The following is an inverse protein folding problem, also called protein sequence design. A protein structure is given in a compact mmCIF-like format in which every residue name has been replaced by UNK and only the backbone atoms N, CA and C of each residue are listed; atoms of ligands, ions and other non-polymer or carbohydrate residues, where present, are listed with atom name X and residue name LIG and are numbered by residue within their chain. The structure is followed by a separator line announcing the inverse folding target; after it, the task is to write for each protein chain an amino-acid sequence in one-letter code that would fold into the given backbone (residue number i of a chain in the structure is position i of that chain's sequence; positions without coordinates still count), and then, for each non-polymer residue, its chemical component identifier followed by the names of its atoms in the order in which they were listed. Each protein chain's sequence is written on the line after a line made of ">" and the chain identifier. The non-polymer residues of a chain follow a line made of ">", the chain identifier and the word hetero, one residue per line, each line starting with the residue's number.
data_IF_128628140627
#
_entry.id   IF_128628140627
#
_cell.length_a   1.000
_cell.length_b   1.000
_cell.length_c   1.000
_cell.angle_alpha   90.00
_cell.angle_beta   90.00
_cell.angle_gamma   90.00
#
_symmetry.space_group_name_H-M   'P 1'
#
loop_
_entity.id
_entity.type
_entity.pdbx_description
1 polymer ?
#
# COMPACT_ATOMS: atom_id res chain seq x y z
N UNK A 1 -16.31 -59.91 38.01
CA UNK A 1 -17.74 -59.93 38.53
C UNK A 1 -18.63 -58.40 40.03
N UNK A 2 -17.35 -58.04 40.14
CA UNK A 2 -17.58 -56.49 41.48
C UNK A 2 -17.52 -55.33 40.29
N UNK A 3 -17.03 -55.09 39.37
CA UNK A 3 -16.58 -53.91 38.97
C UNK A 3 -17.45 -53.58 38.06
N UNK A 4 -18.71 -54.28 37.91
CA UNK A 4 -20.37 -53.55 37.24
C UNK A 4 -21.30 -53.04 38.06
N UNK A 5 -21.30 -53.53 39.38
CA UNK A 5 -22.21 -53.25 39.88
C UNK A 5 -22.25 -51.86 40.52
N UNK A 6 -21.10 -51.67 40.73
CA UNK A 6 -20.56 -50.27 41.04
C UNK A 6 -20.81 -49.28 40.22
N UNK A 7 -21.06 -49.09 38.78
CA UNK A 7 -21.20 -48.19 37.92
C UNK A 7 -22.84 -48.26 37.49
N UNK A 8 -23.57 -48.88 38.38
CA UNK A 8 -24.82 -49.44 38.15
C UNK A 8 -25.57 -48.00 39.03
N UNK A 9 -24.77 -47.94 40.41
CA UNK A 9 -25.34 -47.30 41.68
C UNK A 9 -25.07 -45.82 41.71
N UNK A 10 -24.07 -45.09 40.52
CA UNK A 10 -23.89 -43.82 40.17
C UNK A 10 -24.46 -43.25 39.49
N UNK A 11 -25.94 -43.91 38.66
CA UNK A 11 -26.64 -43.54 37.57
C UNK A 11 -28.14 -43.22 38.34
N UNK A 12 -28.11 -43.18 39.54
CA UNK A 12 -29.61 -42.19 40.26
C UNK A 12 -28.88 -41.59 41.32
N UNK A 13 -28.48 -40.30 41.44
CA UNK A 13 -28.70 -38.86 41.94
C UNK A 13 -29.54 -37.61 40.74
N UNK A 14 -30.87 -38.29 40.83
CA UNK A 14 -31.23 -36.72 40.27
C UNK A 14 -30.81 -35.40 41.22
N UNK A 15 -30.45 -34.51 40.60
CA UNK A 15 -30.03 -33.51 41.02
C UNK A 15 -30.77 -32.78 40.98
N UNK A 16 -31.66 -32.25 42.52
CA UNK A 16 -32.68 -31.14 42.97
C UNK A 16 -32.78 -29.60 42.08
N UNK A 17 -31.52 -29.17 41.17
CA UNK A 17 -31.51 -28.09 40.78
C UNK A 17 -32.12 -27.97 39.16
N UNK A 18 -32.37 -29.49 38.51
CA UNK A 18 -33.32 -29.17 37.18
C UNK A 18 -34.15 -29.29 37.77
N UNK A 19 -35.14 -29.76 38.69
CA UNK A 19 -36.76 -29.57 38.87
C UNK A 19 -36.90 -27.81 39.20
N UNK A 20 -35.59 -27.22 39.83
CA UNK A 20 -35.98 -26.19 40.12
C UNK A 20 -35.64 -25.39 38.70
N UNK A 21 -34.80 -25.76 38.01
CA UNK A 21 -34.56 -24.63 36.35
C UNK A 21 -35.92 -25.20 35.37
N UNK A 22 -36.40 -26.07 35.77
CA UNK A 22 -37.48 -26.69 34.79
C UNK A 22 -38.76 -26.01 35.19
N UNK A 23 -39.27 -25.75 36.45
CA UNK A 23 -39.95 -24.34 36.81
C UNK A 23 -39.70 -22.75 36.87
N UNK A 24 -38.52 -22.39 36.64
CA UNK A 24 -38.03 -21.21 36.39
C UNK A 24 -38.78 -20.98 34.40
N UNK A 25 -38.21 -22.01 33.96
CA UNK A 25 -38.21 -21.61 32.57
C UNK A 25 -39.66 -21.88 32.04
N UNK A 26 -40.83 -22.74 32.90
CA UNK A 26 -41.60 -22.56 32.43
C UNK A 26 -42.83 -21.49 32.86
N UNK A 27 -42.12 -20.72 33.79
CA UNK A 27 -42.65 -19.34 34.64
C UNK A 27 -42.73 -18.42 33.68
N UNK A 28 -41.59 -18.72 33.01
CA UNK A 28 -40.67 -17.15 32.01
C UNK A 28 -41.72 -17.68 30.89
N UNK A 29 -42.24 -18.91 30.12
CA UNK A 29 -42.77 -19.11 29.16
C UNK A 29 -44.17 -18.89 28.89
N UNK A 30 -44.49 -18.81 30.21
CA UNK A 30 -46.13 -18.68 30.47
C UNK A 30 -46.21 -16.86 30.87
N UNK A 31 -45.03 -16.04 31.04
CA UNK A 31 -44.90 -15.12 31.17
C UNK A 31 -45.16 -14.10 30.14
N UNK A 32 -44.00 -14.89 29.47
CA UNK A 32 -44.00 -14.51 27.87
C UNK A 32 -44.91 -14.34 27.38
N UNK A 33 -45.77 -16.07 26.81
CA UNK A 33 -47.13 -15.89 26.34
C UNK A 33 -48.15 -15.12 26.80
N UNK A 34 -48.31 -14.62 28.03
CA UNK A 34 -49.08 -13.69 28.75
C UNK A 34 -48.93 -12.07 28.15
N UNK A 35 -47.54 -12.06 27.78
CA UNK A 35 -46.95 -10.57 27.33
C UNK A 35 -47.74 -10.62 26.17
N UNK A 36 -47.37 -11.76 24.76
CA UNK A 36 -47.72 -12.03 23.74
C UNK A 36 -49.22 -11.57 23.40
N UNK A 37 -49.94 -12.94 24.21
CA UNK A 37 -51.38 -12.38 24.38
C UNK A 37 -51.98 -11.14 24.26
N UNK A 38 -51.26 -10.79 25.23
CA UNK A 38 -51.76 -9.09 25.91
C UNK A 38 -51.41 -7.95 24.37
N UNK A 39 -50.26 -8.02 23.42
CA UNK A 39 -49.75 -7.73 22.50
C UNK A 39 -50.71 -8.03 21.18
N UNK A 40 -51.50 -8.97 21.09
CA UNK A 40 -52.20 -9.68 20.39
C UNK A 40 -53.53 -9.30 20.42
N UNK A 41 -54.26 -8.75 21.83
CA UNK A 41 -55.65 -8.37 21.71
C UNK A 41 -56.41 -6.87 21.05
N UNK A 42 -57.09 -7.29 20.23
CA UNK A 42 -57.29 -6.28 19.12
C UNK A 42 -58.03 -5.06 20.08
N UNK A 43 -57.02 -4.07 20.02
CA UNK A 43 -57.39 -2.69 20.70
C UNK A 43 -58.86 -1.81 19.75
N UNK A 44 -59.73 -2.25 20.89
CA UNK A 44 -61.35 -1.57 20.28
C UNK A 44 -60.83 -0.12 20.65
N UNK A 45 -61.30 0.05 18.85
CA UNK A 45 -61.59 1.32 18.14
C UNK A 45 -61.48 2.31 18.88
N UNK A 46 -60.89 3.78 19.58
CA UNK A 46 -61.76 4.50 20.18
C UNK A 46 -62.45 5.16 19.55
N UNK A 47 -63.42 5.63 19.68
CA UNK A 47 -64.74 6.32 19.17
C UNK A 47 -63.84 7.35 18.38
N UNK A 48 -63.64 7.09 16.96
CA UNK A 48 -63.87 8.24 16.31
C UNK A 48 -64.84 9.43 16.60
N UNK A 49 -64.07 10.72 16.33
CA UNK A 49 -65.41 11.83 16.77
C UNK A 49 -66.70 11.36 15.37
N UNK A 50 -67.56 11.92 15.59
CA UNK A 50 -69.25 11.94 14.43
C UNK A 50 -68.68 12.30 13.36
N UNK A 51 -68.75 11.22 12.67
CA UNK A 51 -68.91 11.85 11.07
C UNK A 51 -69.28 12.86 10.65
N UNK A 52 -70.30 13.83 11.60
CA UNK A 52 -71.32 15.02 11.21
C UNK A 52 -70.07 16.46 11.95
N UNK A 53 -68.63 16.23 12.22
CA UNK A 53 -67.98 17.51 12.32
C UNK A 53 -66.97 17.89 11.51
N UNK A 54 -66.67 16.77 9.92
CA UNK A 54 -65.97 17.05 9.54
C UNK A 54 -66.12 17.85 8.08
N UNK A 55 -67.46 17.99 7.86
CA UNK A 55 -68.24 19.25 6.62
C UNK A 55 -68.38 20.57 7.03
N UNK A 56 -67.36 21.00 8.29
CA UNK A 56 -67.27 22.32 8.29
C UNK A 56 -66.00 22.90 7.97
N UNK A 57 -64.81 22.59 7.73
CA UNK A 57 -63.30 23.11 7.92
C UNK A 57 -63.24 23.39 6.75
N UNK A 58 -63.13 24.77 6.43
CA UNK A 58 -62.80 25.40 5.07
C UNK A 58 -61.84 24.86 4.41
N UNK A 59 -62.20 24.44 3.03
CA UNK A 59 -61.22 24.47 2.03
C UNK A 59 -59.72 25.21 1.90
N UNK A 60 -58.50 24.88 2.96
CA UNK A 60 -57.86 25.53 2.34
C UNK A 60 -56.98 24.29 1.47
N UNK A 61 -55.75 24.56 0.73
CA UNK A 61 -55.36 23.90 -0.56
C UNK A 61 -54.81 23.09 0.83
N UNK A 62 -54.56 21.58 0.05
CA UNK A 62 -53.87 20.63 1.25
C UNK A 62 -52.40 21.03 1.42
N UNK A 63 -51.44 20.66 2.77
CA UNK A 63 -50.34 21.50 2.99
C UNK A 63 -49.47 20.10 2.04
N UNK A 64 -48.44 20.95 1.14
CA UNK A 64 -47.07 20.40 0.44
C UNK A 64 -46.19 20.49 0.99
N UNK A 65 -45.11 19.54 1.42
CA UNK A 65 -44.29 19.64 1.12
C UNK A 65 -43.14 19.62 0.17
N UNK A 66 -42.40 21.04 0.43
CA UNK A 66 -41.39 21.55 -0.31
C UNK A 66 -40.14 21.39 -0.48
N UNK A 67 -39.37 21.00 -1.51
CA UNK A 67 -37.80 20.96 -1.55
C UNK A 67 -37.41 21.61 -2.14
N UNK A 68 -36.13 22.45 -1.82
CA UNK A 68 -35.13 23.61 -2.57
C UNK A 68 -34.32 22.28 -3.83
N UNK A 69 -34.52 22.43 -5.18
CA UNK A 69 -34.00 21.67 -5.68
C UNK A 69 -32.38 22.15 -6.41
N UNK A 70 -31.46 21.50 -5.63
CA UNK A 70 -29.93 21.31 -5.70
C UNK A 70 -29.59 21.05 -6.96
N UNK A 71 -28.31 21.45 -7.65
CA UNK A 71 -27.77 21.49 -8.65
C UNK A 71 -27.14 20.16 -7.75
N UNK A 72 -26.56 18.97 -8.75
CA UNK A 72 -25.80 17.89 -8.63
C UNK A 72 -25.48 17.27 -9.68
N UNK A 73 -24.03 16.52 -9.63
CA UNK A 73 -23.26 15.94 -10.91
C UNK A 73 -24.41 15.27 -11.43
N UNK A 74 -24.79 15.03 -12.96
CA UNK A 74 -25.21 14.10 -13.34
C UNK A 74 -25.15 12.94 -13.98
N UNK A 75 -23.42 12.50 -13.73
CA UNK A 75 -22.87 11.21 -13.66
C UNK A 75 -22.46 10.84 -12.25
N UNK A 76 -23.13 9.91 -11.87
CA UNK A 76 -22.32 9.04 -10.47
C UNK A 76 -21.13 8.44 -11.43
N UNK A 77 -19.97 8.28 -10.43
CA UNK A 77 -19.02 8.07 -10.57
C UNK A 77 -18.48 6.71 -10.62
N UNK A 78 -18.05 5.72 -11.56
CA UNK A 78 -17.82 4.63 -12.01
C UNK A 78 -17.06 4.10 -10.40
N UNK A 79 -17.00 2.93 -10.17
CA UNK A 79 -16.60 2.66 -8.70
C UNK A 79 -16.25 1.09 -9.18
N UNK A 80 -14.72 1.30 -8.57
CA UNK A 80 -14.16 0.13 -8.88
C UNK A 80 -13.19 -0.17 -7.55
N UNK A 81 -12.71 -1.91 -7.70
CA UNK A 81 -12.49 -1.90 -6.31
C UNK A 81 -10.54 -1.71 -6.83
N UNK A 82 -10.02 -0.81 -5.99
CA UNK A 82 -8.51 -0.54 -5.95
C UNK A 82 -7.58 -1.31 -4.64
N UNK A 83 -6.34 -2.01 -4.73
CA UNK A 83 -5.45 -2.16 -4.12
C UNK A 83 -4.59 -1.56 -4.04
N UNK A 84 -4.12 -0.77 -2.55
CA UNK A 84 -3.03 -0.07 -2.48
C UNK A 84 -1.86 -1.09 -3.16
N UNK A 85 -1.09 -0.22 -3.63
CA UNK A 85 0.73 -0.91 -3.90
C UNK A 85 1.70 0.07 -3.63
N UNK A 86 2.83 0.25 -2.86
CA UNK A 86 3.55 0.81 -3.10
C UNK A 86 4.82 1.17 -4.43
N UNK A 87 5.00 2.32 -4.62
CA UNK A 87 5.63 2.85 -5.84
C UNK A 87 7.28 1.77 -6.05
N UNK A 88 7.70 1.41 -4.58
CA UNK A 88 8.83 1.05 -4.41
C UNK A 88 8.72 0.07 -2.81
N UNK A 89 9.38 -1.15 -3.28
CA UNK A 89 8.98 -2.05 -2.15
C UNK A 89 11.00 -2.35 -1.95
N UNK A 90 11.97 -2.33 -1.43
CA UNK A 90 12.76 -3.06 -1.24
C UNK A 90 13.37 -3.87 -0.01
N UNK A 91 13.38 -5.18 -0.26
CA UNK A 91 14.16 -6.41 1.13
C UNK A 91 15.32 -6.15 0.95
N UNK A 92 15.60 -5.48 1.94
CA UNK A 92 17.35 -4.88 1.89
C UNK A 92 18.13 -6.61 2.78
N UNK A 93 19.05 -6.60 1.77
CA UNK A 93 19.66 -7.84 2.45
C UNK A 93 21.39 -7.45 2.64
N UNK A 94 22.24 -8.22 3.54
CA UNK A 94 23.21 -8.13 3.95
C UNK A 94 24.56 -8.94 2.56
N UNK A 95 25.34 -8.04 1.93
CA UNK A 95 25.92 -8.21 0.67
C UNK A 95 27.30 -8.56 1.49
N UNK A 96 27.93 -8.62 2.95
CA UNK A 96 28.96 -9.57 3.52
C UNK A 96 28.27 -10.62 4.69
N UNK A 97 29.18 -11.20 4.98
CA UNK A 97 29.18 -11.77 6.59
C UNK A 97 29.66 -11.12 7.40
N UNK A 98 28.80 -11.19 8.75
CA UNK A 98 29.53 -10.33 10.00
C UNK A 98 28.58 -10.73 10.69
N UNK A 99 28.47 -10.28 12.22
CA UNK A 99 27.71 -9.78 13.28
C UNK A 99 27.00 -8.45 13.10
N UNK A 100 26.08 -8.60 13.52
CA UNK A 100 25.30 -6.49 13.38
C UNK A 100 25.56 -6.48 15.09
N UNK A 101 26.51 -5.27 14.67
CA UNK A 101 27.32 -4.33 15.72
C UNK A 101 25.89 -3.49 16.11
N UNK A 102 24.86 -2.73 15.19
CA UNK A 102 24.52 -1.71 15.54
C UNK A 102 22.97 -2.02 14.99
N UNK A 103 21.64 -1.75 15.47
CA UNK A 103 20.23 -1.14 14.60
C UNK A 103 20.39 0.35 14.89
N UNK A 104 19.87 1.24 13.65
CA UNK A 104 20.15 2.45 14.21
C UNK A 104 18.62 3.05 13.52
N UNK A 105 17.98 1.81 13.45
CA UNK A 105 16.49 2.50 13.52
C UNK A 105 15.43 2.01 14.04
N UNK A 106 14.16 2.62 14.34
CA UNK A 106 13.08 1.81 15.21
C UNK A 106 12.26 1.09 14.29
N UNK A 107 11.65 -0.04 14.64
CA UNK A 107 10.80 -0.81 13.59
C UNK A 107 9.09 0.13 13.33
N UNK A 108 9.02 0.14 11.98
CA UNK A 108 8.08 1.20 11.70
C UNK A 108 8.34 2.46 11.36
N UNK A 109 9.17 3.10 11.49
CA UNK A 109 10.37 4.67 11.49
C UNK A 109 10.36 5.09 9.83
N UNK A 110 10.00 6.10 9.64
CA UNK A 110 10.31 6.63 8.26
C UNK A 110 11.86 6.71 8.06
N UNK A 111 12.19 6.61 7.22
CA UNK A 111 13.77 6.70 6.99
C UNK A 111 13.81 7.48 4.98
N UNK A 112 15.45 8.01 5.04
CA UNK A 112 15.36 8.94 3.94
C UNK A 112 16.75 7.90 3.37
N UNK A 113 16.52 7.71 1.46
CA UNK A 113 17.61 7.05 1.16
C UNK A 113 18.73 7.66 1.65
N UNK A 114 19.66 7.09 1.98
CA UNK A 114 21.36 7.22 2.47
C UNK A 114 21.11 7.45 4.01
N UNK A 115 20.06 6.61 4.71
CA UNK A 115 20.13 6.62 6.86
C UNK A 115 20.78 5.32 6.66
N UNK A 116 21.80 5.56 7.52
CA UNK A 116 22.42 4.26 8.42
C UNK A 116 21.59 3.19 8.92
N UNK A 117 21.08 2.12 8.43
CA UNK A 117 20.37 1.41 9.27
C UNK A 117 20.83 -0.03 9.91
N UNK A 118 21.71 -0.77 9.80
CA UNK A 118 22.38 -1.42 10.24
C UNK A 118 24.56 -1.19 10.22
N UNK A 119 24.90 -1.57 11.54
CA UNK A 119 26.18 -1.34 11.55
C UNK A 119 26.42 -3.46 11.70
N UNK A 120 27.47 -4.02 10.58
CA UNK A 120 28.07 -4.82 10.59
C UNK A 120 29.55 -4.46 11.41
N UNK A 121 29.97 -5.60 11.65
CA UNK A 121 31.51 -5.98 12.66
C UNK A 121 32.57 -5.43 11.79
N UNK A 122 33.09 -4.21 11.58
CA UNK A 122 34.16 -3.96 10.03
C UNK A 122 35.33 -4.17 10.82
N UNK A 123 35.99 -4.79 12.00
CA UNK A 123 37.32 -4.98 12.24
C UNK A 123 37.90 -5.66 11.33
N UNK A 124 37.43 -6.78 10.94
CA UNK A 124 38.38 -7.83 10.06
C UNK A 124 38.47 -7.23 8.68
N UNK A 125 37.26 -6.26 8.11
CA UNK A 125 37.03 -5.69 6.58
C UNK A 125 38.52 -4.31 6.75
N UNK A 126 38.21 -4.02 8.17
CA UNK A 126 39.28 -2.69 8.36
C UNK A 126 40.97 -3.29 7.94
N UNK A 127 41.09 -4.38 9.00
CA UNK A 127 42.12 -5.35 8.89
C UNK A 127 42.55 -5.53 7.46
N UNK A 128 41.60 -5.97 6.63
CA UNK A 128 41.57 -6.62 5.04
C UNK A 128 42.09 -5.41 4.63
N UNK A 129 41.60 -4.08 4.43
CA UNK A 129 41.85 -3.10 3.60
C UNK A 129 43.44 -2.71 3.86
N UNK A 130 43.73 -2.28 5.74
CA UNK A 130 45.21 -2.28 5.91
C UNK A 130 46.15 -2.77 5.24
N UNK A 131 46.00 -4.24 5.16
CA UNK A 131 46.67 -5.19 4.07
C UNK A 131 46.90 -4.92 2.67
N UNK A 132 45.95 -4.68 2.31
CA UNK A 132 45.93 -4.38 0.92
C UNK A 132 46.75 -3.26 0.52
N UNK A 133 46.50 -2.18 1.46
CA UNK A 133 47.43 -0.65 0.76
C UNK A 133 48.61 -1.52 1.69
N UNK A 134 48.78 -2.19 1.99
CA UNK A 134 50.57 -2.66 2.67
C UNK A 134 51.27 -2.91 1.14
N UNK A 135 50.65 -4.22 0.79
CA UNK A 135 50.40 -4.92 -0.72
C UNK A 135 50.97 -3.30 -1.68
N UNK A 136 50.18 -2.52 -2.24
CA UNK A 136 50.48 -1.23 -2.85
C UNK A 136 51.90 -0.76 -2.70
N UNK A 137 52.23 -0.58 -1.40
CA UNK A 137 53.38 0.17 -0.92
C UNK A 137 54.47 -1.31 -1.09
N UNK A 138 54.37 -2.14 -0.90
CA UNK A 138 55.21 -3.40 -1.73
C UNK A 138 55.46 -3.52 -3.54
N UNK A 139 54.47 -3.49 -3.72
CA UNK A 139 54.30 -2.97 -5.27
C UNK A 139 55.31 -1.84 -5.74
N UNK A 140 54.85 -1.00 -4.97
CA UNK A 140 55.49 0.60 -5.19
C UNK A 140 57.12 0.48 -5.35
N UNK A 141 57.46 0.37 -4.38
CA UNK A 141 58.66 -0.02 -3.83
C UNK A 141 59.44 -1.23 -4.76
N UNK A 142 58.71 -1.86 -5.72
CA UNK A 142 59.34 -2.74 -6.47
C UNK A 142 59.60 -2.31 -7.55
N UNK A 143 58.47 -1.57 -7.89
CA UNK A 143 58.48 -0.60 -9.51
C UNK A 143 59.77 0.33 -9.34
N UNK A 144 59.35 1.19 -7.98
CA UNK A 144 60.60 2.42 -8.25
C UNK A 144 62.23 1.63 -8.37
N UNK A 145 62.62 0.87 -7.66
CA UNK A 145 63.53 -0.19 -8.04
C UNK A 145 63.87 -0.27 -9.72
N UNK A 146 62.92 -0.74 -10.14
CA UNK A 146 62.93 -1.76 -11.76
C UNK A 146 63.21 0.08 -12.72
N UNK A 147 62.45 1.06 -12.02
CA UNK A 147 62.35 2.05 -12.92
C UNK A 147 63.92 2.93 -12.16
N UNK A 148 64.58 2.68 -11.54
CA UNK A 148 65.98 3.49 -11.21
C UNK A 148 66.51 2.31 -12.11
N UNK A 149 66.43 1.25 -11.65
CA UNK A 149 67.31 0.12 -12.55
C UNK A 149 67.35 0.74 -14.15
N UNK A 150 66.42 0.73 -14.61
CA UNK A 150 66.51 0.87 -16.20
C UNK A 150 66.61 2.30 -16.02
N UNK A 151 66.82 3.96 -15.60
CA UNK A 151 67.37 4.65 -15.89
C UNK A 151 68.72 4.66 -15.58
N UNK A 152 69.41 4.16 -14.65
CA UNK A 152 70.74 3.83 -14.41
C UNK A 152 71.25 3.32 -15.79
N UNK A 153 70.54 2.18 -16.57
CA UNK A 153 70.97 1.97 -17.87
C UNK A 153 70.70 2.62 -19.15
N UNK A 154 70.08 3.35 -18.68
CA UNK A 154 69.66 4.40 -20.23
C UNK A 154 70.76 5.31 -20.07
N UNK A 155 71.27 5.42 -18.75
CA UNK A 155 72.78 7.18 -18.65
C UNK A 155 74.05 6.50 -18.72
N UNK A 156 74.08 5.20 -19.00
CA UNK A 156 75.56 4.48 -18.96
C UNK A 156 76.28 4.29 -20.38
N UNK A 157 77.34 4.50 -20.86
CA UNK A 157 77.80 4.05 -21.94
C UNK A 157 77.18 3.18 -22.70
N UNK A 158 76.70 3.59 -24.09
CA UNK A 158 76.20 2.46 -24.93
C UNK A 158 76.76 1.17 -25.82
N UNK A 159 78.26 1.21 -25.16
CA UNK A 159 79.34 0.33 -25.83
C UNK A 159 79.29 -1.40 -24.38
N UNK A 160 79.03 -0.72 -23.10
CA UNK A 160 78.76 -1.31 -21.96
C UNK A 160 77.76 -2.01 -21.85
N UNK A 161 76.52 -2.04 -22.77
CA UNK A 161 75.03 -2.26 -22.23
C UNK A 161 74.46 -2.79 -23.77
N UNK A 162 74.00 -3.92 -23.62
CA UNK A 162 73.35 -4.89 -24.97
C UNK A 162 72.10 -4.51 -24.74
N UNK A 163 71.35 -4.63 -26.24
CA UNK A 163 69.91 -4.00 -26.22
C UNK A 163 69.00 -5.41 -25.62
N UNK A 164 69.15 -6.51 -25.32
CA UNK A 164 69.09 -7.13 -24.64
C UNK A 164 68.53 -6.63 -23.19
N UNK A 165 69.77 -6.25 -22.29
CA UNK A 165 69.51 -5.61 -20.97
C UNK A 165 68.46 -4.48 -20.91
N UNK A 166 68.68 -3.63 -22.03
CA UNK A 166 67.51 -2.63 -21.53
C UNK A 166 65.87 -3.23 -22.22
N UNK A 167 65.92 -4.13 -23.16
CA UNK A 167 64.65 -4.71 -22.62
C UNK A 167 63.89 -6.00 -21.75
N UNK A 168 64.81 -6.36 -21.39
CA UNK A 168 64.70 -6.79 -20.02
C UNK A 168 64.07 -6.01 -18.57
N UNK A 169 65.21 -4.42 -18.54
CA UNK A 169 64.70 -3.72 -17.72
C UNK A 169 63.42 -2.98 -17.89
N UNK A 170 63.25 -2.88 -19.48
CA UNK A 170 62.14 -2.20 -19.29
C UNK A 170 60.84 -2.97 -19.50
N UNK A 171 61.23 -4.04 -19.57
CA UNK A 171 59.63 -5.64 -19.21
C UNK A 171 59.44 -5.48 -18.07
N UNK A 172 60.77 -5.11 -17.24
CA UNK A 172 60.93 -5.25 -15.64
C UNK A 172 60.14 -3.93 -15.03
N UNK A 173 60.04 -3.12 -15.53
CA UNK A 173 59.26 -1.96 -15.17
C UNK A 173 57.83 -1.57 -15.60
N UNK A 174 57.29 -2.72 -16.78
CA UNK A 174 56.04 -2.44 -17.29
C UNK A 174 55.69 -3.89 -16.25
N UNK A 175 56.01 -4.81 -15.75
CA UNK A 175 55.63 -5.89 -15.08
C UNK A 175 55.09 -5.02 -13.72
N UNK A 176 56.45 -4.53 -13.31
CA UNK A 176 56.15 -4.00 -11.78
C UNK A 176 55.03 -2.57 -12.07
N UNK A 177 54.44 -1.71 -12.96
CA UNK A 177 53.87 -1.04 -13.54
C UNK A 177 51.95 -2.09 -13.55
N UNK A 178 52.17 -3.26 -13.72
CA UNK A 178 51.23 -3.95 -13.52
C UNK A 178 50.98 -4.18 -12.83
N UNK A 179 52.14 -4.99 -11.65
CA UNK A 179 51.98 -5.42 -10.44
C UNK A 179 50.98 -4.21 -9.50
N UNK A 180 51.53 -2.86 -9.56
CA UNK A 180 51.17 -1.77 -8.76
C UNK A 180 49.34 -1.79 -9.40
N UNK A 181 49.11 -1.35 -10.26
CA UNK A 181 47.56 -1.48 -10.63
C UNK A 181 46.31 -2.97 -9.99
N UNK A 182 47.66 -4.24 -10.00
CA UNK A 182 47.00 -5.03 -9.61
C UNK A 182 46.59 -5.42 -8.08
N UNK A 183 47.73 -4.20 -7.61
CA UNK A 183 47.40 -4.08 -5.87
C UNK A 183 46.57 -3.33 -6.02
N UNK A 184 45.85 -1.89 -6.90
CA UNK A 184 45.45 -1.00 -6.63
C UNK A 184 43.99 -1.80 -6.60
N UNK A 185 43.82 -2.49 -7.59
CA UNK A 185 42.43 -3.16 -7.66
C UNK A 185 41.72 -4.22 -6.69
N UNK A 186 43.20 -4.71 -5.81
CA UNK A 186 42.74 -5.49 -4.53
C UNK A 186 42.10 -4.96 -3.59
N UNK A 187 42.78 -3.14 -3.48
CA UNK A 187 42.60 -2.49 -2.47
C UNK A 187 41.07 -2.27 -2.30
N UNK A 188 40.60 -1.90 -3.94
CA UNK A 188 39.42 -1.26 -4.55
C UNK A 188 38.11 -2.15 -3.92
N UNK A 189 38.56 -3.36 -4.24
CA UNK A 189 37.85 -4.76 -4.13
C UNK A 189 37.29 -4.83 -2.18
N UNK A 190 38.87 -4.60 -1.12
CA UNK A 190 38.76 -4.75 -0.22
C UNK A 190 37.64 -3.44 0.89
N UNK A 191 37.86 -2.10 -0.15
CA UNK A 191 37.62 -0.82 0.20
C UNK A 191 35.76 -1.05 0.04
N UNK A 192 35.41 -1.54 -0.85
CA UNK A 192 33.72 -2.30 -1.49
C UNK A 192 33.02 -3.26 -0.28
N UNK A 193 33.86 -3.97 -0.02
CA UNK A 193 33.64 -5.01 1.39
C UNK A 193 33.32 -4.21 2.43
N UNK A 194 34.36 -3.30 2.96
CA UNK A 194 33.64 -2.53 4.26
C UNK A 194 32.72 -1.72 3.99
N UNK A 195 32.72 -1.17 2.56
CA UNK A 195 31.41 -0.21 2.38
C UNK A 195 30.08 -1.01 2.60
N UNK A 196 30.08 -2.21 2.54
CA UNK A 196 29.23 -3.03 3.09
C UNK A 196 29.09 -3.32 4.11
N UNK A 197 29.99 -3.25 5.03
CA UNK A 197 29.42 -2.90 6.54
C UNK A 197 28.31 -2.13 7.23
N UNK A 198 28.50 -0.78 5.86
CA UNK A 198 27.38 -0.15 6.64
C UNK A 198 25.97 -0.22 5.78
N UNK A 199 25.12 -0.52 6.55
CA UNK A 199 24.12 -1.18 5.61
C UNK A 199 23.12 0.43 5.68
N UNK A 200 22.25 0.90 4.14
CA UNK A 200 21.87 1.97 4.00
C UNK A 200 20.66 1.94 3.50
N UNK A 201 20.30 2.93 3.68
CA UNK A 201 18.18 2.35 2.75
C UNK A 201 18.73 3.38 1.64
N UNK A 202 18.16 2.49 0.30
CA UNK A 202 18.40 2.64 -1.02
C UNK A 202 16.95 3.54 -1.10
N UNK A 203 15.95 3.89 -0.54
CA UNK A 203 14.72 4.30 -0.83
C UNK A 203 14.33 5.36 -0.05
N UNK A 204 13.01 5.97 0.09
CA UNK A 204 12.57 6.76 1.19
C UNK A 204 11.48 5.72 1.07
N UNK A 205 11.16 5.72 2.65
CA UNK A 205 9.96 5.24 2.72
C UNK A 205 9.86 4.21 4.14
N UNK A 206 9.14 3.24 4.68
CA UNK A 206 8.59 2.92 6.53
C UNK A 206 9.36 1.47 6.36
N UNK A 207 10.54 1.80 7.40
CA UNK A 207 10.88 -0.09 7.41
C UNK A 207 10.02 -0.51 7.89
N UNK A 208 9.95 -1.66 7.93
CA UNK A 208 8.96 -2.98 8.22
C UNK A 208 9.67 -3.88 9.52
N UNK A 209 9.21 -4.92 10.20
CA UNK A 209 9.88 -5.63 11.25
C UNK A 209 11.41 -5.80 10.91
N UNK A 210 12.50 -5.97 11.61
CA UNK A 210 13.26 -6.44 11.52
C UNK A 210 13.64 -7.83 11.49
N UNK A 211 14.36 -8.40 10.75
CA UNK A 211 14.85 -9.69 11.16
C UNK A 211 15.96 -10.39 12.16
N UNK A 212 16.82 -9.46 11.71
CA UNK A 212 18.21 -9.14 12.59
C UNK A 212 18.17 -8.17 13.89
N UNK A 213 18.65 -8.99 15.21
CA UNK A 213 19.10 -8.05 16.51
C UNK A 213 20.27 -7.69 16.44
N UNK A 214 20.99 -7.18 17.05
CA UNK A 214 22.16 -6.44 17.56
C UNK A 214 23.04 -8.02 18.24
N UNK A 215 23.73 -8.72 17.95
CA UNK A 215 24.81 -9.53 17.29
C UNK A 215 24.66 -10.94 17.10
N UNK A 216 23.30 -10.73 16.27
CA UNK A 216 22.87 -11.64 15.28
C UNK A 216 24.49 -12.10 14.15
N UNK A 217 24.28 -13.17 13.59
CA UNK A 217 25.21 -12.96 12.23
C UNK A 217 24.27 -12.89 11.14
N UNK A 218 24.71 -12.63 10.73
CA UNK A 218 24.29 -11.86 8.78
C UNK A 218 25.02 -12.59 7.79
N UNK A 219 24.52 -13.03 6.35
CA UNK A 219 25.38 -13.26 5.28
C UNK A 219 24.13 -12.81 4.41
N UNK A 220 24.96 -12.89 3.06
CA UNK A 220 24.06 -12.68 1.48
C UNK A 220 23.13 -14.00 1.56
N UNK A 221 23.69 -14.86 2.35
CA UNK A 221 22.54 -16.50 2.01
C UNK A 221 21.46 -16.13 3.26
N UNK A 222 21.27 -15.53 4.40
CA UNK A 222 20.54 -15.46 5.21
C UNK A 222 19.26 -14.83 4.69
N UNK A 223 18.58 -14.09 3.38
CA UNK A 223 17.64 -13.42 3.28
C UNK A 223 17.65 -11.94 3.52
N UNK A 224 16.32 -11.80 3.62
CA UNK A 224 16.05 -9.93 4.00
C UNK A 224 16.56 -9.79 5.55
N UNK A 225 16.75 -8.53 5.73
CA UNK A 225 17.07 -8.21 6.95
C UNK A 225 15.61 -7.29 7.70
N UNK A 226 15.17 -6.65 7.01
CA UNK A 226 14.07 -6.01 6.39
C UNK A 226 13.62 -5.39 5.16
N UNK A 227 12.61 -5.26 5.55
CA UNK A 227 11.53 -4.79 4.29
C UNK A 227 11.72 -2.70 4.20
N UNK A 228 11.63 -2.23 2.85
CA UNK A 228 11.44 -1.21 3.03
C UNK A 228 10.03 -0.60 2.69
N UNK A 229 9.49 -0.23 1.93
CA UNK A 229 8.07 0.62 1.11
C UNK A 229 8.14 1.80 1.40
N UNK A 230 8.16 2.57 0.04
CA UNK A 230 7.72 3.25 -0.10
C UNK A 230 6.06 3.66 0.28
N UNK A 231 5.95 4.60 1.09
CA UNK A 231 4.62 5.26 1.38
C UNK A 231 4.03 6.40 0.95
N UNK A 232 4.46 7.28 0.42
CA UNK A 232 4.12 8.55 -0.38
C UNK A 232 5.72 8.72 -1.17
N UNK A 233 5.25 9.31 -2.44
CA UNK A 233 3.30 9.14 -2.68
C UNK A 233 3.65 7.08 -2.79
N UNK A 234 2.20 6.97 -3.43
CA UNK A 234 1.42 5.43 -3.60
C UNK A 234 0.95 5.20 -4.59
N UNK A 235 0.64 4.16 -5.18
CA UNK A 235 -0.38 3.84 -6.36
C UNK A 235 -1.51 3.19 -5.69
N UNK A 236 -2.29 3.03 -6.48
CA UNK A 236 -4.00 2.13 -6.43
C UNK A 236 -3.80 1.28 -7.75
N UNK A 237 -3.95 0.14 -7.75
CA UNK A 237 -3.85 -0.43 -8.87
C UNK A 237 -5.52 -0.72 -9.01
N UNK A 238 -6.01 -0.49 -10.00
CA UNK A 238 -7.45 -1.25 -10.49
C UNK A 238 -7.54 -1.64 -11.39
N UNK A 239 -9.22 -2.41 -11.85
CA UNK A 239 -9.54 -2.62 -13.20
C UNK A 239 -10.87 -2.36 -13.64
N UNK A 240 -10.21 -1.90 -14.90
CA UNK A 240 -11.44 -1.07 -15.61
C UNK A 240 -11.74 -2.57 -16.71
N UNK A 241 -13.47 -2.50 -16.68
CA UNK A 241 -13.98 -3.29 -17.91
C UNK A 241 -14.05 -2.62 -19.07
N UNK A 242 -13.93 -4.43 -20.09
CA UNK A 242 -13.49 -3.82 -21.45
C UNK A 242 -14.85 -2.78 -22.05
N UNK A 243 -15.87 -2.68 -21.53
CA UNK A 243 -16.99 -2.09 -21.86
C UNK A 243 -17.05 -0.66 -21.44
N UNK A 244 -16.40 -0.33 -20.44
CA UNK A 244 -16.24 0.92 -19.52
C UNK A 244 -15.38 1.68 -20.25
N UNK A 245 -13.69 1.29 -20.44
CA UNK A 245 -12.70 1.76 -20.90
C UNK A 245 -13.17 1.57 -22.57
N UNK A 246 -13.54 0.70 -23.40
CA UNK A 246 -14.75 1.60 -25.11
C UNK A 246 -15.18 2.33 -25.12
N UNK A 247 -15.86 2.44 -24.18
CA UNK A 247 -17.17 3.81 -23.91
C UNK A 247 -16.27 5.07 -23.85
N UNK A 248 -15.27 5.33 -22.44
CA UNK A 248 -13.94 6.21 -22.46
C UNK A 248 -13.15 6.82 -24.07
N UNK A 249 -12.80 5.21 -24.80
CA UNK A 249 -12.45 5.86 -25.77
C UNK A 249 -12.97 6.43 -26.71
N UNK A 250 -14.44 6.03 -27.69
CA UNK A 250 -15.19 6.35 -28.35
C UNK A 250 -15.53 7.75 -27.91
N UNK A 251 -15.85 8.19 -26.36
CA UNK A 251 -16.22 9.76 -26.38
C UNK A 251 -15.25 10.66 -26.10
N UNK A 252 -14.13 10.17 -26.04
CA UNK A 252 -12.80 11.10 -25.49
C UNK A 252 -11.68 11.07 -26.62
N UNK A 253 -11.80 9.78 -27.49
CA UNK A 253 -10.65 9.30 -27.84
C UNK A 253 -9.52 8.77 -27.01
N UNK A 254 -8.33 8.15 -27.76
CA UNK A 254 -7.08 7.13 -26.96
C UNK A 254 -6.14 8.39 -26.28
N UNK A 255 -5.97 9.83 -27.09
CA UNK A 255 -4.87 10.84 -26.16
C UNK A 255 -5.79 11.76 -25.37
N UNK A 256 -7.58 12.14 -25.17
CA UNK A 256 -7.87 13.01 -24.50
C UNK A 256 -8.71 12.22 -23.36
N UNK A 257 -8.30 10.82 -23.29
CA UNK A 257 -9.28 10.06 -22.20
C UNK A 257 -8.53 10.11 -20.86
N UNK A 258 -7.09 10.32 -21.33
CA UNK A 258 -6.52 10.80 -19.79
C UNK A 258 -6.89 11.93 -18.80
N UNK A 259 -6.79 13.43 -19.83
CA UNK A 259 -7.19 14.63 -19.25
C UNK A 259 -8.80 14.83 -18.78
N UNK A 260 -9.77 13.80 -19.38
CA UNK A 260 -11.26 13.91 -19.71
C UNK A 260 -11.41 12.89 -18.28
N UNK A 261 -10.93 12.16 -17.44
CA UNK A 261 -11.01 11.62 -16.83
C UNK A 261 -10.64 12.06 -15.19
N UNK A 262 -11.10 11.81 -13.98
CA UNK A 262 -10.84 12.19 -12.47
C UNK A 262 -10.78 11.24 -11.92
N UNK A 263 -9.83 11.08 -11.20
CA UNK A 263 -9.36 9.42 -10.23
C UNK A 263 -9.37 9.94 -9.41
N UNK A 264 -10.34 9.80 -8.30
CA UNK A 264 -10.40 9.54 -6.52
C UNK A 264 -10.36 8.20 -6.18
N UNK A 265 -10.04 8.58 -4.67
CA UNK A 265 -10.90 6.94 -3.86
C UNK A 265 -11.24 7.45 -2.73
N UNK A 266 -12.04 6.33 -2.53
CA UNK A 266 -13.21 5.92 -0.98
C UNK A 266 -12.68 5.33 -0.50
N UNK A 267 -12.16 5.92 0.63
CA UNK A 267 -11.84 4.74 2.07
C UNK A 267 -12.69 3.94 2.78
N UNK A 268 -12.62 2.97 3.21
CA UNK A 268 -13.31 1.71 3.62
C UNK A 268 -14.27 2.37 4.76
N UNK A 269 -13.66 3.66 5.55
CA UNK A 269 -14.74 4.74 6.43
C UNK A 269 -15.62 5.63 5.58
N UNK A 270 -15.56 5.61 4.41
CA UNK A 270 -16.53 6.13 3.65
C UNK A 270 -15.88 7.88 3.12
N UNK A 271 -15.14 8.26 3.47
CA UNK A 271 -14.23 9.32 3.19
C UNK A 271 -14.05 9.26 2.01
N UNK A 272 -14.14 10.35 1.13
CA UNK A 272 -13.65 10.84 -0.34
C UNK A 272 -11.97 11.01 -0.45
N UNK A 273 -11.49 10.74 -0.78
CA UNK A 273 -10.21 11.93 -1.33
C UNK A 273 -10.52 13.40 -1.75
N UNK A 274 -9.44 14.12 -1.42
CA UNK A 274 -9.52 15.49 -1.74
C UNK A 274 -8.66 15.88 -3.05
N UNK A 275 -7.42 14.34 -3.01
CA UNK A 275 -6.82 14.85 -4.29
C UNK A 275 -7.28 13.72 -5.37
N UNK A 276 -6.49 14.51 -6.45
CA UNK A 276 -7.47 13.47 -7.72
C UNK A 276 -5.73 12.95 -8.04
N UNK A 277 -6.33 11.74 -8.57
CA UNK A 277 -5.10 10.62 -8.77
C UNK A 277 -4.41 10.83 -9.96
N UNK A 278 -3.02 10.91 -10.36
CA UNK A 278 -2.51 11.04 -11.48
C UNK A 278 -2.57 9.47 -12.41
N UNK A 279 -2.50 9.14 -13.26
CA UNK A 279 -2.38 8.09 -14.19
C UNK A 279 -1.17 7.40 -14.65
N UNK A 280 -0.71 6.58 -13.88
CA UNK A 280 1.19 6.08 -13.44
C UNK A 280 1.13 5.34 -14.93
N UNK A 281 0.03 4.09 -15.00
CA UNK A 281 0.22 3.04 -15.50
C UNK A 281 -0.84 2.43 -15.88
N UNK A 282 -1.28 1.84 -17.54
CA UNK A 282 -2.43 1.20 -17.79
C UNK A 282 -1.43 -0.10 -18.62
N UNK A 283 -1.96 -1.20 -18.52
CA UNK A 283 -1.40 -2.20 -19.14
C UNK A 283 -2.07 -1.95 -20.58
N UNK A 284 -0.57 -2.92 -21.30
CA UNK A 284 -1.34 -2.59 -22.54
C UNK A 284 -2.02 -4.07 -23.17
N UNK A 285 -2.28 -4.74 -22.46
CA UNK A 285 -3.46 -6.21 -22.91
C UNK A 285 -4.61 -6.12 -21.65
N UNK A 286 -5.25 -6.80 -22.31
CA UNK A 286 -6.59 -7.09 -20.97
C UNK A 286 -6.84 -8.43 -20.62
N UNK A 287 -6.63 -8.69 -19.40
CA UNK A 287 -7.31 -10.05 -18.79
C UNK A 287 -8.02 -10.78 -19.45
N UNK A 288 -7.61 -11.98 -19.86
CA UNK A 288 -8.11 -12.53 -21.01
C UNK A 288 -9.73 -13.43 -19.86
N UNK A 289 -9.09 -13.72 -18.57
CA UNK A 289 -10.24 -14.12 -17.71
C UNK A 289 -11.30 -13.47 -17.18
N UNK A 290 -11.13 -12.12 -16.85
CA UNK A 290 -11.72 -11.13 -16.52
C UNK A 290 -12.38 -9.98 -17.39
N UNK A 291 -12.17 -10.06 -18.56
CA UNK A 291 -12.00 -9.20 -19.55
C UNK A 291 -11.85 -7.66 -18.85
N UNK A 292 -10.85 -7.49 -18.16
CA UNK A 292 -10.43 -5.99 -17.91
C UNK A 292 -9.49 -5.27 -17.91
N UNK A 293 -8.74 -4.41 -18.16
CA UNK A 293 -7.68 -3.90 -18.56
C UNK A 293 -7.08 -3.39 -16.70
N UNK A 294 -5.96 -3.68 -16.74
CA UNK A 294 -5.38 -3.30 -14.80
C UNK A 294 -4.92 -1.60 -15.24
N UNK A 295 -5.20 -0.91 -14.86
CA UNK A 295 -4.92 0.56 -14.40
C UNK A 295 -4.26 0.87 -13.20
N UNK A 296 -2.86 1.76 -12.89
CA UNK A 296 -2.40 2.48 -11.61
C UNK A 296 -2.40 3.36 -12.17
N UNK A 297 -2.94 4.52 -10.73
CA UNK A 297 -3.09 5.91 -10.32
C UNK A 297 -2.20 5.92 -9.22
N UNK A 298 -1.27 7.23 -9.45
CA UNK A 298 -0.71 7.70 -8.34
C UNK A 298 -1.36 8.27 -7.31
N UNK A 299 -1.08 8.56 -6.32
CA UNK A 299 -1.62 9.43 -4.85
C UNK A 299 -0.56 9.91 -4.07
N UNK A 300 -0.52 11.16 -4.07
CA UNK A 300 -0.41 11.84 -2.34
C UNK A 300 -0.93 10.84 -1.35
N UNK A 301 -0.03 10.44 0.05
CA UNK A 301 -0.38 9.86 0.50
C UNK A 301 0.24 10.48 2.22
N UNK A 302 0.42 11.72 2.15
CA UNK A 302 1.20 12.62 3.17
C UNK A 302 0.60 12.29 4.81
N UNK A 303 -0.37 12.33 4.63
CA UNK A 303 -1.18 11.48 5.90
C UNK A 303 -1.11 10.28 6.64
N UNK A 304 -0.72 9.54 5.53
CA UNK A 304 -0.43 8.23 6.04
C UNK A 304 -1.51 6.90 5.75
N UNK A 305 -2.65 7.55 5.22
CA UNK A 305 -3.95 6.72 5.12
C UNK A 305 -4.05 5.48 3.85
N UNK A 306 -3.43 5.70 3.26
CA UNK A 306 -3.22 4.42 2.50
C UNK A 306 -2.15 3.46 2.84
N UNK A 307 -2.38 2.84 3.28
CA UNK A 307 -1.59 0.97 3.76
C UNK A 307 -1.31 0.23 2.42
N UNK A 308 -0.25 0.38 2.29
CA UNK A 308 -0.06 -0.96 1.38
C UNK A 308 -0.52 -2.37 1.79
N UNK A 309 -0.86 -2.70 0.56
CA UNK A 309 -1.94 -3.93 0.42
C UNK A 309 -3.61 -3.88 0.99
N UNK A 310 -3.70 -2.39 1.47
CA UNK A 310 -5.17 -2.26 1.48
C UNK A 310 -5.95 -2.52 0.53
N UNK A 311 -7.29 -2.03 0.68
CA UNK A 311 -8.58 -2.20 -0.43
C UNK A 311 -9.00 -0.79 -0.32
N UNK A 312 -9.54 -0.09 -0.90
CA UNK A 312 -10.55 0.92 -1.55
C UNK A 312 -11.12 0.87 -2.35
N UNK A 313 -12.27 1.94 -2.36
CA UNK A 313 -12.75 1.84 -3.78
C UNK A 313 -12.42 3.39 -4.35
N UNK A 314 -12.07 3.21 -6.10
CA UNK A 314 -11.65 3.94 -6.89
C UNK A 314 -13.06 4.48 -7.68
N UNK A 315 -13.02 5.90 -7.70
CA UNK A 315 -14.04 6.78 -8.21
C UNK A 315 -13.71 7.29 -9.46
N UNK A 316 -13.95 6.99 -10.73
CA UNK A 316 -13.51 7.61 -11.92
C UNK A 316 -14.93 8.10 -12.64
N UNK A 317 -14.77 9.40 -12.47
CA UNK A 317 -15.66 10.33 -13.07
C UNK A 317 -15.08 11.51 -14.40
N UNK A 318 -15.82 11.85 -14.71
CA UNK A 318 -15.81 13.06 -15.97
C UNK A 318 -14.94 14.10 -15.22
N UNK A 319 -13.61 14.88 -15.54
CA UNK A 319 -13.35 16.21 -14.86
C UNK A 319 -14.26 17.21 -15.11
N UNK A 320 -15.01 17.21 -15.73
CA UNK A 320 -15.72 18.59 -16.57
C UNK A 320 -17.61 17.93 -16.33
N UNK A 321 -17.76 17.60 -15.52
CA UNK A 321 -19.79 16.73 -15.26
C UNK A 321 -20.65 18.08 -15.15
N UNK A 322 -21.05 18.80 -16.20
CA UNK A 322 -22.49 19.61 -15.98
C UNK A 322 -23.30 19.06 -14.93
N UNK A 323 -23.32 20.11 -13.80
CA UNK A 323 -24.41 19.98 -12.78
C UNK A 323 -25.46 20.63 -13.35
N UNK A 324 -26.52 19.41 -13.11
CA UNK A 324 -28.07 19.74 -13.55
C UNK A 324 -28.98 19.74 -12.46
N UNK A 325 -30.29 20.47 -11.79
CA UNK A 325 -30.98 20.22 -11.39
C UNK A 325 -31.00 18.97 -11.30
N UNK A 326 -32.08 18.26 -9.55
CA UNK A 326 -31.63 16.73 -9.08
C UNK A 326 -32.91 17.28 -8.42
N UNK A 327 -34.30 16.25 -8.93
CA UNK A 327 -35.33 16.01 -8.03
C UNK A 327 -35.54 15.17 -7.39
N UNK A 328 -35.79 14.80 -6.64
CA UNK A 328 -36.75 13.88 -5.57
C UNK A 328 -37.66 12.65 -6.34
N UNK A 329 -37.32 11.37 -6.37
CA UNK A 329 -38.10 10.63 -7.46
C UNK A 329 -39.00 10.77 -6.92
N UNK A 330 -39.59 10.96 -5.44
CA UNK A 330 -40.96 11.20 -5.40
C UNK A 330 -41.80 12.67 -5.57
N UNK A 331 -41.28 13.20 -6.05
CA UNK A 331 -41.77 14.89 -6.64
C UNK A 331 -41.68 14.66 -8.22
N UNK A 332 -41.64 13.15 -8.79
CA UNK A 332 -42.12 12.82 -10.02
C UNK A 332 -43.38 12.54 -10.05
N UNK A 333 -44.05 13.19 -10.87
CA UNK A 333 -45.65 12.13 -11.27
C UNK A 333 -45.21 11.71 -13.00
N UNK A 334 -46.79 11.15 -12.92
CA UNK A 334 -46.75 10.75 -14.17
C UNK A 334 -48.35 10.76 -14.52
N UNK A 335 -48.91 11.65 -15.99
CA UNK A 335 -49.74 11.70 -16.13
C UNK A 335 -50.14 10.57 -17.56
N UNK A 336 -51.04 10.94 -18.28
CA UNK A 336 -51.03 10.60 -20.08
C UNK A 336 -50.05 11.31 -20.73
N UNK A 337 -50.25 12.49 -20.37
CA UNK A 337 -48.91 13.33 -21.46
C UNK A 337 -47.74 13.21 -21.12
N UNK A 338 -47.15 12.49 -19.88
CA UNK A 338 -45.68 12.39 -19.33
C UNK A 338 -45.19 12.24 -18.20
N UNK A 339 -44.20 13.17 -17.83
CA UNK A 339 -43.49 13.09 -16.33
C UNK A 339 -43.32 14.31 -16.37
N UNK A 340 -43.99 15.34 -14.83
CA UNK A 340 -43.76 16.32 -14.48
C UNK A 340 -43.29 16.50 -13.07
N UNK A 341 -43.58 17.69 -12.53
CA UNK A 341 -43.40 18.01 -11.26
C UNK A 341 -44.27 19.32 -11.50
N UNK A 342 -44.08 19.85 -10.06
CA UNK A 342 -45.24 20.76 -9.31
C UNK A 342 -43.77 21.86 -9.05
N UNK A 343 -43.97 22.59 -9.50
CA UNK A 343 -42.85 24.22 -8.80
C UNK A 343 -43.47 25.38 -8.03
N UNK A 344 -43.12 25.65 -6.77
CA UNK A 344 -43.69 26.93 -6.23
C UNK A 344 -43.21 27.62 -6.32
N UNK A 345 -44.11 28.49 -6.89
CA UNK A 345 -43.63 30.08 -7.29
C UNK A 345 -43.28 30.77 -5.53
N UNK A 346 -42.86 32.09 -5.57
CA UNK A 346 -42.51 32.86 -4.50
C UNK A 346 -44.11 33.35 -3.75
N UNK A 347 -45.05 33.20 -3.80
CA UNK A 347 -46.17 33.51 -4.00
C UNK A 347 -47.10 32.47 -3.36
N UNK A 348 -46.23 31.17 -2.97
CA UNK A 348 -46.47 29.86 -2.73
C UNK A 348 -47.41 29.01 -3.64
N UNK A 349 -47.95 29.52 -4.84
CA UNK A 349 -48.84 29.04 -5.82
C UNK A 349 -47.81 27.69 -6.41
N UNK A 350 -48.39 26.31 -6.62
CA UNK A 350 -47.92 25.70 -7.08
C UNK A 350 -48.38 25.64 -8.65
N UNK A 351 -47.14 25.63 -9.69
CA UNK A 351 -47.59 25.28 -11.32
C UNK A 351 -46.99 24.02 -11.65
N UNK A 352 -47.56 23.79 -12.41
CA UNK A 352 -46.80 22.44 -13.41
C UNK A 352 -45.78 22.89 -14.10
#
# INVERSE_FOLDING_TARGET
>A
MSEELERAKAAKREHPVAKVMGWLVTAVCLLWLGWMARALAPQKPAGGPPLMAMMGAAGGPPPVEVQTVEEAEMNPPNAYIGRVEPIQDVELRAQIGGYVEQVHFKEGARVKAGDLLFTIDAEQYEARVAVRKAEIGQAEAALDRAERYLTRLERSDARAITQADLDTARSDVAQGRAAVKQAVANLALAEIDLKHTRIIAPIDGRVGRTVANVGDYVSPSLGALVRIVQVDPIRIAFSVTDKDYLKAIEKFGTERVQDALRIRYRLPTGTVSDGVGTRDFEDNTMSADTATLSVRARFSNAHGLLVPDGYVTVLVDLANTPKSPVIPQEALQTDREGHFVYVVDEAGIAQR
#
